data_IF_541049513299
#
_entry.id   IF_541049513299
#
_cell.length_a   1.000
_cell.length_b   1.000
_cell.length_c   1.000
_cell.angle_alpha   90.00
_cell.angle_beta   90.00
_cell.angle_gamma   90.00
#
_symmetry.space_group_name_H-M   'P 1'
#
loop_
_entity.id
_entity.type
_entity.pdbx_description
1 polymer ?
#
# COMPACT_ATOMS: atom_id res chain seq x y z
N UNK A 1 -37.36 -42.94 -8.08
CA UNK A 1 -36.04 -42.99 -8.51
C UNK A 1 -35.41 -41.47 -7.81
N UNK A 2 -35.33 -41.25 -6.81
CA UNK A 2 -34.63 -40.08 -6.20
C UNK A 2 -34.02 -40.36 -5.27
N UNK A 3 -32.96 -39.75 -5.34
CA UNK A 3 -31.64 -40.57 -4.22
C UNK A 3 -30.04 -40.15 -4.58
N UNK A 4 -29.95 -39.57 -6.01
CA UNK A 4 -28.59 -39.87 -6.01
C UNK A 4 -27.59 -38.40 -6.29
N UNK A 5 -28.68 -37.10 -5.92
CA UNK A 5 -28.38 -35.56 -5.95
C UNK A 5 -27.64 -34.76 -4.41
N UNK A 6 -28.23 -35.80 -3.42
CA UNK A 6 -27.65 -35.29 -2.22
C UNK A 6 -26.64 -35.94 -1.18
N UNK A 7 -26.05 -37.36 -2.30
CA UNK A 7 -24.86 -37.70 -1.92
C UNK A 7 -23.49 -36.71 -2.32
N UNK A 8 -23.73 -36.48 -3.69
CA UNK A 8 -22.26 -35.90 -4.31
C UNK A 8 -22.53 -34.47 -3.49
N UNK A 9 -23.13 -33.94 -3.30
CA UNK A 9 -23.14 -32.43 -2.43
C UNK A 9 -22.40 -32.32 -1.25
N UNK A 10 -23.35 -33.93 -0.15
CA UNK A 10 -22.46 -33.90 0.94
C UNK A 10 -20.94 -34.79 0.97
N UNK A 11 -20.70 -35.13 0.04
CA UNK A 11 -19.42 -35.54 0.01
C UNK A 11 -18.23 -34.96 -0.58
N UNK A 12 -18.70 -33.72 -1.33
CA UNK A 12 -18.41 -32.11 -1.55
C UNK A 12 -17.75 -31.21 -0.37
N UNK A 13 -18.88 -31.45 0.05
CA UNK A 13 -18.66 -30.17 1.22
C UNK A 13 -18.01 -30.90 2.36
N UNK A 14 -17.92 -32.51 2.83
CA UNK A 14 -17.29 -32.80 3.87
C UNK A 14 -15.71 -32.53 3.54
N UNK A 15 -15.83 -32.74 1.74
CA UNK A 15 -14.29 -32.94 1.42
C UNK A 15 -13.61 -31.71 1.06
N UNK A 16 -14.74 -30.43 1.71
CA UNK A 16 -14.03 -29.00 1.41
C UNK A 16 -13.87 -28.50 3.01
N UNK A 17 -14.24 -29.14 4.01
CA UNK A 17 -14.37 -28.91 5.26
C UNK A 17 -12.69 -29.57 5.69
N UNK A 18 -12.64 -30.96 5.51
CA UNK A 18 -11.05 -31.46 5.56
C UNK A 18 -9.80 -31.27 4.79
N UNK A 19 -10.18 -30.52 3.70
CA UNK A 19 -9.14 -30.10 3.00
C UNK A 19 -8.89 -28.70 3.51
N UNK A 20 -9.59 -27.90 4.57
CA UNK A 20 -9.83 -26.22 4.86
C UNK A 20 -8.87 -26.82 6.14
N UNK A 21 -9.95 -28.12 7.28
CA UNK A 21 -8.95 -28.27 8.01
C UNK A 21 -7.25 -28.74 7.78
N UNK A 22 -7.02 -29.30 7.11
CA UNK A 22 -5.80 -29.80 6.87
C UNK A 22 -4.77 -28.80 6.31
N UNK A 23 -5.47 -27.77 5.69
CA UNK A 23 -4.31 -26.62 5.16
C UNK A 23 -4.31 -25.64 6.47
N UNK A 24 -5.15 -25.30 7.40
CA UNK A 24 -5.24 -24.64 8.61
C UNK A 24 -3.92 -25.51 9.26
N UNK A 25 -4.08 -26.82 9.63
CA UNK A 25 -3.49 -27.70 10.36
C UNK A 25 -1.66 -27.65 9.86
N UNK A 26 -1.29 -27.26 8.35
CA UNK A 26 -0.28 -27.30 7.99
C UNK A 26 0.27 -25.99 7.79
N UNK A 27 -0.20 -24.65 8.14
CA UNK A 27 0.18 -23.18 8.32
C UNK A 27 0.37 -23.53 9.87
N UNK A 28 -0.28 -23.97 10.94
CA UNK A 28 -0.52 -24.16 12.27
C UNK A 28 1.13 -24.65 12.52
N UNK A 29 1.30 -25.67 11.91
CA UNK A 29 2.57 -26.93 11.82
C UNK A 29 4.24 -26.14 11.02
N UNK A 30 3.88 -24.99 10.43
CA UNK A 30 4.64 -24.29 9.76
C UNK A 30 5.55 -23.04 10.51
N UNK A 31 4.72 -23.08 11.79
CA UNK A 31 4.96 -22.20 12.82
C UNK A 31 3.64 -20.68 12.36
N UNK A 32 3.27 -20.75 11.64
CA UNK A 32 1.92 -20.03 11.69
C UNK A 32 1.26 -19.26 13.13
N UNK A 33 1.59 -19.63 13.76
CA UNK A 33 1.13 -19.32 15.24
C UNK A 33 1.87 -18.22 16.13
N UNK A 34 3.29 -18.70 15.49
CA UNK A 34 4.08 -17.96 16.42
C UNK A 34 4.60 -16.26 16.23
N UNK A 35 3.46 -15.65 15.68
CA UNK A 35 3.77 -14.34 14.96
C UNK A 35 3.98 -13.13 16.13
N UNK A 36 5.56 -13.21 16.54
CA UNK A 36 5.99 -12.04 17.77
C UNK A 36 6.03 -10.64 16.77
N UNK A 37 4.97 -9.67 17.65
CA UNK A 37 4.36 -8.81 16.71
C UNK A 37 6.23 -7.80 16.51
N UNK A 38 7.27 -7.73 15.78
CA UNK A 38 7.92 -6.92 15.98
C UNK A 38 7.84 -5.36 16.25
N UNK A 39 9.00 -4.98 17.09
CA UNK A 39 8.15 -3.81 17.69
C UNK A 39 8.41 -2.88 16.74
N UNK A 40 6.69 -2.11 17.07
CA UNK A 40 6.89 -0.70 16.10
C UNK A 40 8.06 0.01 16.33
N UNK A 41 8.70 0.25 14.50
CA UNK A 41 9.98 1.05 14.61
C UNK A 41 9.87 2.62 14.53
N UNK A 42 10.13 3.21 15.04
CA UNK A 42 10.44 4.86 15.14
C UNK A 42 10.02 5.79 13.91
N UNK A 43 9.30 6.29 13.34
CA UNK A 43 9.35 6.63 12.14
C UNK A 43 9.88 7.90 12.02
N UNK A 44 10.82 8.20 13.07
CA UNK A 44 11.37 9.56 13.14
C UNK A 44 13.41 9.14 12.43
N UNK A 45 13.36 7.92 13.18
CA UNK A 45 14.58 6.96 12.79
C UNK A 45 14.79 6.80 11.48
N UNK A 46 16.29 7.31 10.95
CA UNK A 46 16.89 6.79 9.55
C UNK A 46 16.61 5.32 9.50
N UNK A 47 16.16 4.81 8.07
CA UNK A 47 15.99 3.46 8.05
C UNK A 47 17.19 3.29 7.03
N UNK A 48 17.88 2.40 7.04
CA UNK A 48 18.54 1.89 6.15
C UNK A 48 17.85 1.43 4.24
N UNK A 49 18.12 2.18 3.56
CA UNK A 49 17.75 1.92 2.23
C UNK A 49 18.28 1.10 1.64
N UNK A 50 17.71 -0.44 1.22
CA UNK A 50 18.17 -1.32 0.58
C UNK A 50 18.64 -1.46 -1.34
N UNK A 51 19.41 -1.82 -1.37
CA UNK A 51 19.89 -1.61 -2.76
C UNK A 51 18.64 -2.07 -3.71
N UNK A 52 17.64 -1.25 -4.18
CA UNK A 52 17.01 -1.72 -4.92
C UNK A 52 16.81 -2.33 -6.16
N UNK A 53 16.47 -3.79 -6.71
CA UNK A 53 17.20 -4.04 -8.22
C UNK A 53 16.07 -3.59 -9.34
N UNK A 54 15.16 -2.88 -9.06
CA UNK A 54 13.63 -2.93 -9.79
C UNK A 54 12.99 -1.70 -9.40
N UNK A 55 12.33 -0.79 -10.37
CA UNK A 55 11.30 -0.09 -9.99
C UNK A 55 10.12 0.16 -8.69
N UNK A 56 9.07 -1.41 -8.26
CA UNK A 56 8.67 -1.95 -7.28
C UNK A 56 9.09 -1.81 -6.48
N UNK A 57 10.48 -2.35 -5.94
CA UNK A 57 11.30 -2.28 -4.62
C UNK A 57 11.87 -0.77 -4.59
N UNK A 58 11.97 0.23 -5.41
CA UNK A 58 11.77 1.58 -5.38
C UNK A 58 10.75 2.31 -4.84
N UNK A 59 9.88 1.63 -5.50
CA UNK A 59 8.03 2.60 -5.40
C UNK A 59 7.64 2.04 -3.87
N UNK A 60 8.15 0.90 -3.34
CA UNK A 60 7.88 0.37 -2.05
C UNK A 60 8.79 1.24 -0.95
N UNK A 61 9.90 1.09 -1.24
CA UNK A 61 11.16 1.88 -0.33
C UNK A 61 10.89 3.62 -0.05
N UNK A 62 9.65 4.22 -1.08
CA UNK A 62 9.93 5.27 -1.69
C UNK A 62 8.53 5.57 -0.65
N UNK A 63 7.38 4.72 -0.67
CA UNK A 63 6.35 4.50 -0.28
C UNK A 63 6.61 4.67 1.44
N UNK A 64 7.50 3.67 2.19
CA UNK A 64 7.56 3.64 3.68
C UNK A 64 8.10 4.73 3.72
N UNK A 65 9.28 5.25 3.19
CA UNK A 65 10.13 6.26 3.66
C UNK A 65 8.86 7.77 3.69
N UNK A 66 7.58 7.84 3.07
CA UNK A 66 6.96 9.12 3.00
C UNK A 66 5.94 8.46 3.71
N UNK A 67 5.62 7.62 4.19
CA UNK A 67 4.83 6.79 5.67
C UNK A 67 5.07 7.13 6.95
N UNK A 68 6.83 7.04 6.96
CA UNK A 68 7.36 7.03 7.81
C UNK A 68 7.68 8.75 8.37
N UNK A 69 8.31 9.58 7.00
CA UNK A 69 8.44 11.04 7.39
C UNK A 69 7.22 11.76 7.53
N UNK A 70 5.28 11.25 7.27
CA UNK A 70 4.37 12.04 7.77
C UNK A 70 4.01 11.66 9.31
N UNK A 71 4.41 9.93 9.13
CA UNK A 71 3.98 9.57 11.00
C UNK A 71 5.03 10.22 11.75
N UNK A 72 6.37 10.77 11.37
CA UNK A 72 7.14 11.31 12.52
C UNK A 72 6.46 13.01 12.40
N UNK A 73 5.65 13.38 11.31
CA UNK A 73 5.41 14.98 11.83
C UNK A 73 4.12 15.36 12.16
N UNK A 74 3.25 13.83 12.50
CA UNK A 74 2.16 13.89 13.22
C UNK A 74 2.26 13.43 14.50
N UNK A 75 3.43 12.41 14.97
CA UNK A 75 3.63 11.62 16.11
C UNK A 75 3.17 10.71 16.89
N UNK A 76 2.56 9.98 15.70
CA UNK A 76 1.52 9.01 15.47
C UNK A 76 2.96 7.65 14.62
N UNK A 77 2.90 6.35 15.16
CA UNK A 77 3.28 5.12 14.29
C UNK A 77 2.66 5.11 13.26
N UNK A 78 4.03 4.77 11.99
CA UNK A 78 3.50 4.40 10.81
C UNK A 78 2.24 3.65 10.51
N UNK A 79 1.92 2.29 11.41
CA UNK A 79 1.08 1.21 10.84
C UNK A 79 -0.60 2.29 11.48
N UNK A 80 -0.46 3.15 12.36
CA UNK A 80 -1.62 3.67 12.40
C UNK A 80 -1.59 4.89 11.84
N UNK A 81 -0.65 5.82 10.79
CA UNK A 81 -0.82 6.05 9.90
C UNK A 81 -1.48 5.24 8.47
N UNK A 82 -0.77 4.73 8.28
CA UNK A 82 -1.02 3.32 6.98
C UNK A 82 -2.29 3.19 7.15
N UNK A 83 -3.32 2.52 8.18
CA UNK A 83 -4.38 2.19 8.51
C UNK A 83 -5.43 3.59 8.59
N UNK A 84 -5.31 4.63 8.95
CA UNK A 84 -5.81 5.95 9.08
C UNK A 84 -6.07 6.31 7.28
N UNK A 85 -5.06 6.43 6.19
CA UNK A 85 -5.23 6.30 5.03
C UNK A 85 -5.97 5.47 3.99
N UNK A 86 -5.88 4.18 4.63
CA UNK A 86 -6.74 2.99 3.96
C UNK A 86 -8.25 3.13 3.67
N UNK A 87 -9.12 4.11 4.09
CA UNK A 87 -10.35 4.51 3.79
C UNK A 87 -10.71 5.72 4.04
N UNK A 88 -11.56 6.22 3.63
CA UNK A 88 -12.11 7.73 4.23
C UNK A 88 -12.35 7.62 5.62
N UNK A 89 -13.42 6.83 5.95
CA UNK A 89 -14.18 6.66 7.30
C UNK A 89 -12.67 6.27 8.40
N UNK A 90 -12.03 5.30 8.37
CA UNK A 90 -10.59 5.81 8.54
C UNK A 90 -9.90 6.63 8.99
N UNK A 91 -9.96 7.60 8.09
CA UNK A 91 -9.43 9.13 8.28
C UNK A 91 -9.74 9.70 8.83
N UNK A 92 -11.47 9.61 9.16
CA UNK A 92 -12.09 10.76 9.27
C UNK A 92 -12.19 10.50 11.03
N UNK A 93 -12.01 8.98 11.21
CA UNK A 93 -11.93 8.23 13.08
C UNK A 93 -10.15 8.72 13.49
N UNK A 94 -9.76 9.06 12.57
CA UNK A 94 -8.03 9.12 12.56
C UNK A 94 -7.59 10.68 13.39
N UNK A 95 -8.49 11.81 12.50
CA UNK A 95 -8.89 13.28 12.63
C UNK A 95 -9.67 13.68 14.14
N UNK A 96 -10.51 12.79 14.23
CA UNK A 96 -11.09 13.05 15.00
C UNK A 96 -10.53 12.34 16.74
N UNK A 97 -9.64 11.37 16.36
CA UNK A 97 -9.40 10.35 17.75
C UNK A 97 -8.22 11.76 18.05
N UNK A 98 -7.08 12.13 16.62
CA UNK A 98 -5.71 12.81 17.17
C UNK A 98 -5.62 14.28 17.01
N UNK A 99 -7.26 14.66 16.98
CA UNK A 99 -7.30 16.06 16.96
C UNK A 99 -6.38 16.67 15.61
N UNK A 100 -6.71 16.10 14.51
CA UNK A 100 -5.52 16.38 13.30
C UNK A 100 -6.61 16.99 12.47
N UNK A 101 -6.82 18.06 11.43
CA UNK A 101 -7.36 18.60 10.76
C UNK A 101 -6.94 18.10 9.43
N UNK A 102 -7.38 18.52 8.43
CA UNK A 102 -7.07 18.34 7.01
C UNK A 102 -5.85 19.05 6.51
N UNK A 103 -5.48 20.68 6.98
CA UNK A 103 -4.21 20.93 6.62
C UNK A 103 -2.60 20.67 7.23
N UNK A 104 -3.29 20.08 8.61
CA UNK A 104 -2.14 19.64 9.54
C UNK A 104 -1.78 17.73 9.01
N UNK A 105 -2.72 17.09 8.24
CA UNK A 105 -2.58 15.84 7.62
C UNK A 105 -1.59 16.08 6.06
N UNK A 106 -2.35 17.03 5.65
CA UNK A 106 -1.88 17.48 4.46
C UNK A 106 -0.63 18.08 4.23
N UNK A 107 0.25 18.61 5.39
CA UNK A 107 1.38 18.87 5.84
C UNK A 107 2.11 17.79 6.47
N UNK A 108 1.74 16.98 7.05
CA UNK A 108 2.07 15.93 7.26
C UNK A 108 2.69 15.06 5.86
N UNK A 109 1.35 14.85 4.85
CA UNK A 109 1.53 13.60 3.87
C UNK A 109 2.92 14.84 2.97
N UNK A 110 2.74 15.77 3.14
CA UNK A 110 3.82 16.48 2.10
C UNK A 110 5.36 16.48 2.80
N UNK A 111 5.21 16.44 4.26
CA UNK A 111 6.61 16.34 4.82
C UNK A 111 7.24 15.18 4.68
N UNK A 112 6.45 14.12 4.80
CA UNK A 112 6.40 12.55 4.47
C UNK A 112 6.86 12.63 3.10
N UNK A 113 6.52 12.92 1.63
CA UNK A 113 6.81 12.91 0.41
C UNK A 113 8.34 13.56 0.19
N UNK A 114 8.40 14.66 0.90
CA UNK A 114 9.70 15.45 0.82
C UNK A 114 10.73 14.76 1.52
N UNK A 115 10.69 13.92 2.34
CA UNK A 115 11.42 12.70 3.43
C UNK A 115 11.86 11.97 2.31
N UNK A 116 10.90 11.14 1.56
CA UNK A 116 11.08 9.84 0.86
C UNK A 116 11.95 10.71 -0.41
N UNK A 117 11.73 11.49 -1.10
CA UNK A 117 13.29 12.48 -2.04
C UNK A 117 14.13 12.12 -1.53
N UNK A 118 14.32 12.55 -0.30
CA UNK A 118 15.61 13.12 0.57
C UNK A 118 16.33 12.01 0.66
N UNK A 119 15.49 11.12 1.34
CA UNK A 119 16.17 9.36 1.54
C UNK A 119 16.45 8.70 0.21
N UNK A 120 15.86 8.78 -1.11
CA UNK A 120 15.72 8.00 -2.27
C UNK A 120 17.21 8.90 -3.44
N UNK A 121 17.46 10.35 -2.84
CA UNK A 121 18.96 10.65 -3.17
C UNK A 121 19.65 10.65 -2.66
N UNK A 122 19.65 9.93 -1.15
CA UNK A 122 20.87 9.43 -0.08
C UNK A 122 21.59 8.55 -0.66
N UNK A 123 20.08 7.40 -1.07
CA UNK A 123 20.58 6.44 -1.20
C UNK A 123 21.18 6.04 -2.85
N UNK A 124 21.03 7.15 -3.31
CA UNK A 124 21.81 7.29 -5.01
C UNK A 124 20.15 6.35 -5.54
N UNK A 125 19.54 6.14 -5.28
CA UNK A 125 17.64 5.72 -6.36
C UNK A 125 17.24 7.30 -7.14
N UNK A 126 17.85 8.25 -6.27
CA UNK A 126 17.63 9.59 -6.95
C UNK A 126 18.71 10.27 -7.36
N UNK A 127 18.85 10.65 -8.56
CA UNK A 127 19.82 11.80 -8.47
C UNK A 127 19.56 12.90 -8.33
N UNK A 128 20.47 13.72 -7.67
CA UNK A 128 20.41 14.97 -7.34
C UNK A 128 19.75 16.24 -8.22
N UNK A 129 19.66 15.69 -9.42
CA UNK A 129 19.66 16.63 -10.68
C UNK A 129 17.87 16.25 -11.08
N UNK A 130 17.52 15.54 -10.66
CA UNK A 130 15.87 15.10 -9.98
C UNK A 130 15.63 15.21 -8.91
N UNK A 131 16.21 15.27 -7.95
CA UNK A 131 15.52 15.20 -6.39
C UNK A 131 15.31 16.73 -6.21
N UNK A 132 15.68 17.51 -6.82
CA UNK A 132 15.98 18.99 -6.13
C UNK A 132 13.95 19.30 -6.61
N UNK A 133 14.53 19.03 -8.17
CA UNK A 133 13.10 19.92 -8.96
C UNK A 133 11.81 19.20 -8.20
N UNK A 134 12.20 17.59 -8.22
CA UNK A 134 10.98 17.28 -7.72
C UNK A 134 10.85 17.57 -6.01
N UNK A 135 11.75 17.55 -5.27
CA UNK A 135 11.16 18.01 -3.43
C UNK A 135 10.56 19.56 -3.75
N UNK A 136 11.02 20.43 -4.62
CA UNK A 136 10.05 21.79 -5.35
C UNK A 136 9.15 21.70 -5.36
N UNK A 137 8.28 20.25 -6.66
CA UNK A 137 7.57 20.35 -6.24
C UNK A 137 6.40 19.53 -5.96
N UNK A 138 6.68 18.92 -5.09
CA UNK A 138 5.97 18.31 -3.43
C UNK A 138 5.69 19.39 -2.64
N UNK A 139 6.53 20.83 -2.70
CA UNK A 139 6.38 21.77 -1.69
C UNK A 139 5.55 22.79 -2.66
N UNK A 140 5.03 22.50 -4.01
CA UNK A 140 3.80 23.66 -4.49
C UNK A 140 2.75 23.06 -4.86
N UNK A 141 2.33 21.82 -4.94
CA UNK A 141 1.58 21.06 -5.15
C UNK A 141 0.38 21.71 -4.76
N UNK A 142 -0.86 22.15 -4.92
CA UNK A 142 -1.95 22.43 -4.50
C UNK A 142 -2.69 20.99 -4.01
N UNK A 143 -3.06 20.92 -2.78
CA UNK A 143 -3.95 19.83 -2.64
C UNK A 143 -5.13 19.39 -3.35
N UNK A 144 -5.86 20.17 -3.62
CA UNK A 144 -7.15 20.22 -3.97
C UNK A 144 -6.83 19.67 -5.42
N UNK A 145 -5.90 20.10 -6.64
CA UNK A 145 -5.26 19.34 -7.60
C UNK A 145 -5.05 17.96 -7.64
N UNK A 146 -4.08 17.47 -6.27
CA UNK A 146 -3.75 16.12 -5.81
C UNK A 146 -5.19 15.24 -5.61
N UNK A 147 -5.90 15.67 -5.00
CA UNK A 147 -7.61 14.59 -4.81
C UNK A 147 -7.96 15.12 -6.00
N UNK A 148 -8.04 15.44 -7.14
CA UNK A 148 -8.56 15.33 -8.39
C UNK A 148 -7.72 14.45 -9.54
N UNK A 149 -6.36 14.49 -8.98
CA UNK A 149 -5.73 13.59 -9.75
C UNK A 149 -5.94 11.79 -9.30
N UNK A 150 -6.43 11.98 -8.36
CA UNK A 150 -6.50 10.68 -7.46
C UNK A 150 -7.63 10.48 -7.92
N UNK A 151 -9.13 11.21 -7.88
CA UNK A 151 -10.29 10.69 -8.22
C UNK A 151 -10.38 10.40 -9.86
N UNK A 152 -9.78 10.97 -10.46
CA UNK A 152 -9.43 11.20 -11.79
C UNK A 152 -8.71 10.01 -12.33
N UNK A 153 -7.84 9.25 -11.43
CA UNK A 153 -6.52 8.41 -11.30
C UNK A 153 -6.75 7.42 -12.94
N UNK A 154 -8.37 6.76 -13.33
CA UNK A 154 -8.42 6.21 -14.02
C UNK A 154 -8.61 6.82 -15.65
N UNK A 155 -8.62 8.22 -15.25
CA UNK A 155 -8.60 9.14 -16.72
C UNK A 155 -7.12 9.28 -17.22
N UNK A 156 -5.97 9.49 -15.71
CA UNK A 156 -4.70 10.08 -16.23
C UNK A 156 -4.14 8.34 -16.86
N UNK A 157 -4.44 7.42 -15.91
CA UNK A 157 -4.00 6.15 -16.26
C UNK A 157 -4.39 5.94 -18.29
N UNK A 158 -5.43 6.12 -18.10
CA UNK A 158 -5.94 5.81 -19.68
C UNK A 158 -4.97 6.99 -20.66
N UNK A 159 -4.67 8.33 -20.50
CA UNK A 159 -3.97 8.90 -20.66
C UNK A 159 -2.23 8.36 -21.32
N UNK A 160 -1.73 7.82 -19.89
CA UNK A 160 -0.18 7.60 -19.85
C UNK A 160 -0.75 6.14 -20.68
N UNK A 161 -1.48 5.11 -20.50
CA UNK A 161 -1.61 3.83 -21.42
C UNK A 161 -1.87 4.44 -22.82
N UNK A 162 -2.33 5.76 -23.42
CA UNK A 162 -2.06 5.54 -24.93
C UNK A 162 -0.72 6.64 -25.47
N UNK A 163 0.00 6.74 -24.14
CA UNK A 163 1.07 7.36 -24.66
C UNK A 163 2.58 6.44 -24.51
N UNK A 164 2.45 5.42 -23.46
CA UNK A 164 3.25 4.93 -23.12
C UNK A 164 2.96 3.15 -23.72
N UNK A 165 1.70 2.84 -24.39
CA UNK A 165 1.44 1.48 -24.40
C UNK A 165 0.69 0.58 -23.00
N UNK A 166 -0.46 0.17 -23.28
CA UNK A 166 -1.30 -0.33 -22.37
C UNK A 166 -0.13 -1.34 -21.30
N UNK A 167 -0.21 -0.83 -20.02
CA UNK A 167 0.30 -1.29 -18.95
C UNK A 167 -0.43 -2.27 -18.48
N UNK A 168 -1.33 -2.59 -19.09
CA UNK A 168 -2.12 -4.07 -18.77
C UNK A 168 -0.93 -5.32 -18.51
N UNK A 169 -0.08 -5.49 -20.11
CA UNK A 169 0.51 -6.37 -20.20
C UNK A 169 2.12 -5.86 -18.35
N UNK A 170 2.34 -5.12 -18.16
CA UNK A 170 2.89 -4.89 -17.44
C UNK A 170 2.86 -5.06 -15.80
N UNK A 171 1.40 -4.81 -15.44
CA UNK A 171 0.75 -5.14 -14.21
C UNK A 171 0.92 -6.34 -13.99
N UNK A 172 0.12 -7.14 -15.60
CA UNK A 172 0.44 -8.67 -15.15
C UNK A 172 1.49 -9.54 -15.29
N UNK A 173 2.63 -8.72 -15.44
CA UNK A 173 4.45 -9.44 -15.25
C UNK A 173 4.05 -9.27 -13.92
N UNK A 174 3.80 -7.82 -13.50
CA UNK A 174 4.57 -7.90 -12.22
C UNK A 174 4.17 -8.60 -10.73
N UNK A 175 2.76 -8.40 -11.34
CA UNK A 175 1.61 -9.78 -10.02
C UNK A 175 0.71 -10.44 -10.61
N UNK A 176 1.29 -11.63 -10.97
CA UNK A 176 0.77 -13.24 -11.60
C UNK A 176 -0.28 -13.56 -10.85
N UNK A 177 -1.32 -12.93 -10.78
CA UNK A 177 -2.36 -12.95 -10.25
C UNK A 177 -3.60 -12.24 -9.93
N UNK A 178 -3.73 -11.64 -10.73
CA UNK A 178 -4.39 -10.17 -10.92
C UNK A 178 -5.87 -10.49 -10.26
N UNK A 179 -6.56 -9.67 -9.21
CA UNK A 179 -7.31 -9.24 -9.10
C UNK A 179 -8.97 -9.21 -9.63
N UNK A 180 -8.58 -9.96 -11.16
CA UNK A 180 -9.73 -10.29 -11.98
C UNK A 180 -11.51 -11.10 -11.41
N UNK A 181 -12.09 -11.18 -10.03
CA UNK A 181 -12.26 -12.21 -9.57
C UNK A 181 -13.80 -11.68 -8.59
N UNK A 182 -13.63 -10.27 -8.20
CA UNK A 182 -14.45 -9.33 -7.68
C UNK A 182 -15.66 -8.82 -8.52
N UNK A 183 -16.54 -10.11 -9.27
CA UNK A 183 -18.13 -9.84 -9.38
C UNK A 183 -18.73 -10.56 -8.32
N UNK A 184 -19.00 -9.75 -7.64
CA UNK A 184 -20.00 -9.50 -6.65
C UNK A 184 -21.48 -9.82 -7.08
N UNK A 185 -22.16 -11.34 -6.62
CA UNK A 185 -23.32 -11.09 -7.28
C UNK A 185 -24.57 -10.30 -7.34
#
# INVERSE_FOLDING_TARGET
MSGQGRLSGTVLIVGAIVASLVLVGAYLAAGGSSYEPEKVQDPCQPREWSDPHNLGQIANQFTISALDGAACQLGVSRETLARALATPEARERFEERYDIDDEKLAKAIRAGLVRAVDDAEEAGALSPLIAGPLREAVQQIPLEQAIEIINNAQGFLGDVDSFLGPADDIIEELLPGGLGGLVLP
#
